data_IF_617726485678
#
_entry.id   IF_617726485678
#
_cell.length_a   1.000
_cell.length_b   1.000
_cell.length_c   1.000
_cell.angle_alpha   90.00
_cell.angle_beta   90.00
_cell.angle_gamma   90.00
#
_symmetry.space_group_name_H-M   'P 1'
#
loop_
_entity.id
_entity.type
_entity.pdbx_description
1 polymer ?
#
# COMPACT_ATOMS: atom_id res chain seq x y z
N UNK A 1 -3.62 9.16 3.36
CA UNK A 1 -2.90 8.92 5.35
C UNK A 1 -1.69 8.35 5.41
N UNK A 2 -1.24 7.17 4.55
CA UNK A 2 -0.03 7.00 4.39
C UNK A 2 0.66 7.44 4.09
N UNK A 3 0.81 8.27 2.54
CA UNK A 3 1.52 9.09 2.04
C UNK A 3 1.83 10.50 3.03
N UNK A 4 1.16 11.33 3.69
CA UNK A 4 1.16 11.96 4.55
C UNK A 4 1.77 11.92 5.76
N UNK A 5 2.27 10.68 5.84
CA UNK A 5 2.95 10.28 7.25
C UNK A 5 1.94 9.49 8.41
N UNK A 6 0.54 9.37 8.33
CA UNK A 6 -0.27 8.67 9.21
C UNK A 6 -0.64 7.31 9.06
N UNK A 7 0.78 6.56 9.66
CA UNK A 7 0.52 5.23 9.42
C UNK A 7 -0.53 4.48 10.15
N UNK A 8 -1.26 4.87 11.39
CA UNK A 8 -2.00 4.12 12.27
C UNK A 8 -3.25 4.38 11.28
N UNK A 9 -3.83 5.74 11.00
CA UNK A 9 -5.16 5.48 10.41
C UNK A 9 -4.95 4.88 8.52
N UNK A 10 -3.44 4.94 8.15
CA UNK A 10 -3.63 4.19 7.59
C UNK A 10 -4.04 2.50 7.35
N UNK A 11 -3.50 2.08 8.16
CA UNK A 11 -3.39 0.65 8.66
C UNK A 11 -4.67 0.19 9.03
N UNK A 12 -5.80 1.08 10.15
CA UNK A 12 -6.80 1.01 10.78
C UNK A 12 -8.10 1.08 9.97
N UNK A 13 -7.45 1.59 8.61
CA UNK A 13 -8.58 1.95 7.16
C UNK A 13 -8.56 0.74 6.19
N UNK A 14 -7.40 -0.08 6.55
CA UNK A 14 -6.42 -1.33 5.68
C UNK A 14 -7.49 -2.48 6.37
N UNK A 15 -7.38 -2.26 7.87
CA UNK A 15 -8.31 -3.69 8.63
C UNK A 15 -8.87 -3.16 8.68
N UNK A 16 -10.13 -2.25 8.25
CA UNK A 16 -11.83 -1.66 7.79
C UNK A 16 -12.10 -2.60 6.87
N UNK A 17 -11.61 -2.33 5.46
CA UNK A 17 -11.54 -3.04 3.90
C UNK A 17 -11.22 -4.25 4.49
N UNK A 18 -10.37 -4.85 4.70
CA UNK A 18 -10.13 -6.29 4.93
C UNK A 18 -11.14 -7.15 5.50
N UNK A 19 -11.59 -6.75 7.02
CA UNK A 19 -12.66 -7.32 7.69
C UNK A 19 -14.07 -6.91 7.82
N UNK A 20 -13.92 -5.87 7.62
CA UNK A 20 -15.34 -5.57 7.20
C UNK A 20 -16.54 -5.65 6.11
N UNK A 21 -14.87 -4.95 5.54
CA UNK A 21 -16.36 -5.09 4.13
C UNK A 21 -15.50 -6.77 3.36
N UNK A 22 -15.23 -7.78 4.05
CA UNK A 22 -14.51 -9.12 3.31
C UNK A 22 -13.92 -8.65 2.24
N UNK A 23 -13.02 -7.58 1.70
CA UNK A 23 -12.90 -7.35 0.66
C UNK A 23 -11.08 -8.14 0.68
N UNK A 24 -10.46 -9.28 -0.41
CA UNK A 24 -9.52 -9.59 -0.62
C UNK A 24 -8.36 -8.70 -0.57
N UNK A 25 -7.02 -9.26 0.27
CA UNK A 25 -5.95 -8.20 -0.04
C UNK A 25 -5.44 -8.40 -1.53
N UNK A 26 -5.78 -9.42 -2.49
CA UNK A 26 -5.68 -8.71 -4.08
C UNK A 26 -6.31 -8.07 -4.07
N UNK A 27 -7.41 -7.64 -4.09
CA UNK A 27 -8.17 -6.99 -4.55
C UNK A 27 -8.31 -5.90 -4.18
N UNK A 28 -7.25 -5.66 -2.90
CA UNK A 28 -6.88 -4.19 -1.91
C UNK A 28 -5.83 -4.26 -3.14
N UNK A 29 -4.85 -4.73 -3.33
CA UNK A 29 -3.45 -4.35 -3.74
C UNK A 29 -3.65 -4.06 -5.45
N UNK A 30 -4.33 -4.54 -5.94
CA UNK A 30 -4.90 -4.20 -7.23
C UNK A 30 -5.23 -2.47 -7.31
N UNK A 31 -6.38 -2.52 -6.12
CA UNK A 31 -7.15 -1.51 -6.23
C UNK A 31 -6.00 0.17 -5.63
N UNK A 32 -5.07 -0.36 -4.86
CA UNK A 32 -3.99 0.45 -4.73
C UNK A 32 -2.92 0.86 -5.88
N UNK A 33 -2.86 -0.20 -6.66
CA UNK A 33 -1.34 -0.19 -8.22
C UNK A 33 -2.45 0.78 -9.02
N UNK A 34 -3.54 0.43 -8.79
CA UNK A 34 -4.59 1.69 -10.17
C UNK A 34 -4.42 3.21 -9.75
N UNK A 35 -4.64 3.39 -8.17
CA UNK A 35 -4.87 4.74 -8.01
C UNK A 35 -3.26 5.86 -7.91
N UNK A 36 -1.91 4.79 -7.89
CA UNK A 36 -1.06 5.28 -7.43
C UNK A 36 -0.26 6.40 -8.47
N UNK A 37 -1.01 6.05 -9.92
CA UNK A 37 -0.82 7.35 -10.72
C UNK A 37 -1.71 8.88 -10.61
N UNK A 38 -2.96 8.37 -9.69
CA UNK A 38 -3.53 9.19 -9.71
C UNK A 38 -3.59 10.04 -8.24
N UNK A 39 -2.11 9.90 -7.62
CA UNK A 39 -2.07 10.77 -6.62
C UNK A 39 -1.69 11.88 -6.60
N UNK A 40 -1.45 13.20 -6.40
CA UNK A 40 -1.13 14.15 -6.13
C UNK A 40 0.14 14.84 -5.59
N UNK A 41 1.28 13.53 -6.58
CA UNK A 41 2.80 13.45 -5.96
C UNK A 41 3.55 13.40 -6.81
N UNK A 42 4.89 14.12 -6.61
CA UNK A 42 5.82 14.12 -7.78
C UNK A 42 6.16 12.55 -8.40
N UNK A 43 6.29 12.60 -9.63
CA UNK A 43 6.81 11.28 -10.78
C UNK A 43 7.62 10.33 -9.61
N UNK A 44 8.95 10.84 -9.48
CA UNK A 44 9.97 10.13 -8.86
C UNK A 44 9.04 9.10 -7.28
N UNK A 45 8.65 9.67 -6.48
CA UNK A 45 7.25 8.89 -5.67
C UNK A 45 6.64 8.10 -6.44
N UNK A 46 5.75 8.41 -7.05
CA UNK A 46 4.97 7.44 -8.06
C UNK A 46 5.68 5.96 -8.30
N UNK A 47 6.74 6.38 -9.02
CA UNK A 47 7.98 5.27 -9.59
C UNK A 47 8.04 4.36 -8.46
N UNK A 48 8.11 4.77 -7.65
CA UNK A 48 8.65 4.46 -6.17
C UNK A 48 7.62 3.72 -4.94
N UNK A 49 6.20 3.78 -5.44
CA UNK A 49 5.29 3.36 -4.63
C UNK A 49 4.82 2.46 -5.79
N UNK A 50 5.06 2.47 -7.04
CA UNK A 50 4.51 1.36 -8.07
C UNK A 50 5.60 -0.08 -8.09
N UNK A 51 6.97 0.03 -7.61
CA UNK A 51 7.94 -0.71 -7.36
C UNK A 51 7.85 -1.24 -5.93
N UNK A 52 7.40 -0.93 -4.97
CA UNK A 52 7.16 -1.63 -3.40
C UNK A 52 5.66 -1.74 -3.63
N UNK A 53 4.47 -1.93 -4.22
CA UNK A 53 3.01 -2.85 -4.75
C UNK A 53 3.55 -3.79 -5.55
N UNK A 54 4.41 -3.90 -6.47
CA UNK A 54 4.79 -5.05 -7.46
C UNK A 54 5.70 -6.41 -6.58
N UNK A 55 6.68 -5.22 -5.88
CA UNK A 55 6.76 -6.26 -4.44
C UNK A 55 6.01 -7.13 -3.65
N UNK A 56 5.21 -6.29 -3.25
CA UNK A 56 4.35 -6.88 -2.14
C UNK A 56 3.27 -7.84 -2.88
N UNK A 57 2.58 -7.78 -4.25
CA UNK A 57 1.94 -8.64 -4.69
C UNK A 57 1.98 -9.56 -5.45
N UNK A 58 3.69 -9.43 -5.70
CA UNK A 58 4.55 -10.88 -5.73
C UNK A 58 4.61 -11.46 -4.41
N UNK A 59 5.02 -11.24 -3.63
CA UNK A 59 5.03 -11.76 -1.66
C UNK A 59 3.25 -12.71 -2.11
N UNK A 60 2.05 -11.66 -2.02
CA UNK A 60 1.31 -12.31 -2.32
C UNK A 60 0.34 -13.52 -2.46
N UNK A 61 1.28 -13.12 -3.43
CA UNK A 61 1.07 -14.37 -4.77
C UNK A 61 1.88 -15.63 -4.80
N UNK A 62 2.93 -15.76 -4.13
CA UNK A 62 3.83 -16.56 -3.49
C UNK A 62 3.71 -17.39 -2.25
N UNK A 63 2.03 -17.11 -1.78
CA UNK A 63 1.28 -17.54 -0.34
C UNK A 63 2.08 -16.94 0.78
N UNK A 64 2.66 -15.56 0.30
CA UNK A 64 2.92 -14.72 1.74
C UNK A 64 1.41 -14.29 2.52
N UNK A 65 1.19 -13.71 3.78
CA UNK A 65 0.27 -13.09 4.38
C UNK A 65 -0.13 -12.11 3.46
N UNK A 66 -1.46 -11.75 3.01
CA UNK A 66 -1.85 -10.26 2.30
C UNK A 66 -2.00 -9.67 3.57
N UNK A 67 -2.38 -9.65 4.76
CA UNK A 67 -2.32 -8.54 5.91
C UNK A 67 -1.25 -7.75 6.25
N UNK A 68 -0.17 -8.78 6.57
CA UNK A 68 0.81 -8.35 6.88
C UNK A 68 1.81 -7.69 5.64
N UNK A 69 1.35 -8.27 4.62
CA UNK A 69 1.94 -7.63 2.99
C UNK A 69 1.79 -6.22 2.75
N UNK A 70 0.88 -6.29 3.40
CA UNK A 70 -0.64 -4.94 2.64
C UNK A 70 0.36 -3.78 3.84
N UNK A 71 0.15 -3.97 5.09
CA UNK A 71 0.97 -3.31 6.09
C UNK A 71 2.59 -3.06 5.64
N UNK A 72 2.93 -3.88 5.43
CA UNK A 72 4.65 -3.24 4.95
C UNK A 72 4.52 -2.55 4.24
N UNK A 73 3.99 -2.60 2.80
CA UNK A 73 3.71 -1.64 1.85
C UNK A 73 3.13 -0.12 2.15
N UNK A 74 2.20 -0.26 3.13
CA UNK A 74 1.73 1.20 4.03
C UNK A 74 3.13 1.86 4.57
N UNK A 75 3.80 0.79 5.38
CA UNK A 75 4.90 1.52 5.84
C UNK A 75 5.97 2.01 4.95
N UNK A 76 5.96 1.29 3.74
CA UNK A 76 7.05 1.72 2.73
C UNK A 76 6.22 3.22 2.22
N UNK A 77 5.16 3.26 2.12
CA UNK A 77 4.70 4.34 1.32
C UNK A 77 4.11 6.07 1.93
N UNK A 78 4.43 5.02 3.55
CA UNK A 78 4.85 6.43 4.46
C UNK A 78 5.92 7.41 4.41
N UNK A 79 6.98 6.25 4.76
CA UNK A 79 8.62 6.29 4.44
C UNK A 79 9.20 7.17 2.97
N UNK A 80 8.82 6.78 1.42
CA UNK A 80 8.59 7.84 0.73
C UNK A 80 7.79 8.73 0.59
N UNK A 81 6.64 9.16 1.29
CA UNK A 81 6.12 10.11 1.61
C UNK A 81 6.80 11.14 2.27
N UNK A 82 7.67 10.93 3.38
CA UNK A 82 8.39 11.45 3.82
C UNK A 82 10.12 11.93 3.59
N UNK A 83 10.26 11.19 2.27
CA UNK A 83 11.56 11.47 1.67
C UNK A 83 12.60 10.80 2.66
N UNK A 84 12.15 9.95 3.34
CA UNK A 84 13.33 8.93 4.19
C UNK A 84 13.62 7.34 3.46
N UNK A 85 13.45 7.19 2.21
CA UNK A 85 13.93 5.81 1.79
C UNK A 85 14.35 6.69 0.59
#
# INVERSE_FOLDING_TARGET
>A
YAIAGDFQNARDKLLDIMLKESISGQDVIKAIQKEIWNLPVEPPIKVKLTEKTGEAEFRIVEGSDPFIQLQALLASFVLAGLGKD
#
